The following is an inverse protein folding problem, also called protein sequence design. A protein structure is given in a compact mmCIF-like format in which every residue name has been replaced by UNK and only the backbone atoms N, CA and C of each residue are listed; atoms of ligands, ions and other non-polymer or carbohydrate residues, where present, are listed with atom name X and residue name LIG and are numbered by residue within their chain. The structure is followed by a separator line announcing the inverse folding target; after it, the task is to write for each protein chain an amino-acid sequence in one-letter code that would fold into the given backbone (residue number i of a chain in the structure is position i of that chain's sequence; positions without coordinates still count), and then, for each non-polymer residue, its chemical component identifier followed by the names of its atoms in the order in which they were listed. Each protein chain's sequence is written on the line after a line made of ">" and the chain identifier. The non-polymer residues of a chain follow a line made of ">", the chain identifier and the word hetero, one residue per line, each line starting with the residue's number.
data_IF_461564356704
#
_entry.id   IF_461564356704
#
_cell.length_a   1.000
_cell.length_b   1.000
_cell.length_c   1.000
_cell.angle_alpha   90.00
_cell.angle_beta   90.00
_cell.angle_gamma   90.00
#
_symmetry.space_group_name_H-M   'P 1'
#
loop_
_entity.id
_entity.type
_entity.pdbx_description
1 polymer ?
#
# COMPACT_ATOMS: atom_id res chain seq x y z
N UNK A 1 -6.37 8.00 -7.30
CA UNK A 1 -7.54 8.21 -6.86
C UNK A 1 -7.57 7.93 -5.01
N UNK A 2 -6.86 6.66 -4.75
CA UNK A 2 -6.94 7.05 -2.78
C UNK A 2 -6.47 7.95 -2.11
N UNK A 3 -5.37 8.43 -2.74
CA UNK A 3 -5.63 10.22 -2.06
C UNK A 3 -6.24 10.50 -1.36
N UNK A 4 -7.14 11.11 -2.74
CA UNK A 4 -8.06 12.01 -3.55
C UNK A 4 -9.45 11.24 -1.65
N UNK A 5 -9.95 10.24 -1.78
CA UNK A 5 -10.18 9.44 -0.95
C UNK A 5 -10.11 9.98 0.40
N UNK A 6 -9.31 10.17 0.67
CA UNK A 6 -8.93 10.33 1.96
C UNK A 6 -8.73 11.72 2.52
N UNK A 7 -8.50 12.50 1.41
CA UNK A 7 -8.61 13.92 1.35
C UNK A 7 -9.88 14.38 1.72
N UNK A 8 -10.66 14.16 1.22
CA UNK A 8 -12.41 14.05 0.88
C UNK A 8 -13.24 13.50 2.76
N UNK A 9 -12.37 12.16 3.09
CA UNK A 9 -12.86 11.38 4.08
C UNK A 9 -12.38 12.35 5.65
N UNK A 10 -10.81 13.14 5.39
CA UNK A 10 -10.42 13.88 6.51
C UNK A 10 -11.15 15.64 6.42
N UNK A 11 -12.04 16.00 5.33
CA UNK A 11 -12.46 17.22 4.97
C UNK A 11 -13.73 17.39 5.39
N UNK A 12 -14.39 17.91 6.51
CA UNK A 12 -15.50 17.77 7.24
C UNK A 12 -16.42 19.06 6.45
N UNK A 13 -15.91 19.63 5.54
CA UNK A 13 -17.16 20.09 4.77
C UNK A 13 -17.10 19.49 3.12
N UNK A 14 -16.19 19.25 2.82
CA UNK A 14 -16.09 18.73 1.45
C UNK A 14 -16.76 16.59 1.94
N UNK A 15 -16.81 16.13 3.14
CA UNK A 15 -17.75 15.12 3.44
C UNK A 15 -19.12 15.77 3.29
N UNK A 16 -19.47 16.64 3.83
CA UNK A 16 -21.05 16.94 3.74
C UNK A 16 -21.36 17.74 2.58
N UNK A 17 -20.70 18.34 1.69
CA UNK A 17 -20.72 18.47 0.33
C UNK A 17 -20.91 17.54 -0.50
N UNK A 18 -20.51 16.15 -0.15
CA UNK A 18 -20.87 14.78 -1.31
C UNK A 18 -21.78 14.20 -0.16
N UNK A 19 -22.36 14.20 1.01
CA UNK A 19 -23.16 13.68 1.86
C UNK A 19 -24.16 14.38 0.90
N UNK A 20 -24.48 15.55 0.75
CA UNK A 20 -25.77 16.30 0.62
C UNK A 20 -26.13 16.80 -0.98
N UNK A 21 -25.00 15.91 -2.18
CA UNK A 21 -25.02 15.72 -2.95
C UNK A 21 -25.50 14.29 -3.70
N UNK A 22 -25.67 13.37 -2.22
CA UNK A 22 -25.87 12.06 -2.60
C UNK A 22 -24.42 10.51 -2.62
N UNK A 23 -23.83 11.62 -2.79
CA UNK A 23 -22.00 10.91 -3.41
C UNK A 23 -21.83 9.95 -1.47
N UNK A 24 -22.60 9.45 -1.19
CA UNK A 24 -22.21 8.67 0.12
C UNK A 24 -21.08 7.70 0.22
N UNK A 25 -20.67 7.47 1.69
CA UNK A 25 -19.27 6.61 1.69
C UNK A 25 -19.73 5.44 0.87
N UNK A 26 -20.84 5.12 1.12
CA UNK A 26 -21.52 3.33 0.19
C UNK A 26 -21.52 4.06 -1.35
N UNK A 27 -21.57 4.74 -1.98
CA UNK A 27 -21.35 4.78 -3.39
C UNK A 27 -19.61 5.30 -3.97
N UNK A 28 -19.13 6.35 -2.57
CA UNK A 28 -17.99 6.05 -2.85
C UNK A 28 -17.00 5.15 -2.92
N UNK A 29 -17.42 4.35 -1.74
CA UNK A 29 -16.73 2.94 -2.02
C UNK A 29 -16.86 1.31 -2.89
N UNK A 30 -18.27 2.01 -3.62
CA UNK A 30 -18.54 0.93 -4.74
C UNK A 30 -17.89 1.60 -5.86
N UNK A 31 -17.48 2.53 -6.15
CA UNK A 31 -16.86 3.07 -7.70
C UNK A 31 -15.47 3.23 -7.20
N UNK A 32 -15.06 3.20 -6.24
CA UNK A 32 -13.58 2.65 -5.62
C UNK A 32 -13.16 1.22 -5.74
N UNK A 33 -14.22 0.01 -5.59
CA UNK A 33 -13.90 -1.11 -5.64
C UNK A 33 -13.93 -1.34 -7.28
N UNK A 34 -15.23 -0.91 -7.90
CA UNK A 34 -15.02 -1.69 -9.52
C UNK A 34 -13.81 -1.17 -9.99
N UNK A 35 -13.60 0.32 -9.93
CA UNK A 35 -12.52 0.95 -10.75
C UNK A 35 -11.24 0.38 -10.24
N UNK A 36 -10.84 0.26 -9.13
CA UNK A 36 -9.51 -0.86 -8.62
C UNK A 36 -9.86 -2.17 -8.74
N UNK A 37 -10.67 -3.11 -8.90
CA UNK A 37 -10.80 -4.16 -9.65
C UNK A 37 -10.64 -4.05 -10.96
N UNK A 38 -11.31 -3.59 -12.08
CA UNK A 38 -11.08 -3.00 -13.03
C UNK A 38 -9.84 -2.90 -13.85
N UNK A 39 -8.91 -2.32 -13.08
CA UNK A 39 -7.34 -1.88 -12.99
C UNK A 39 -6.09 -3.16 -13.25
N UNK A 40 -7.02 -3.89 -12.01
CA UNK A 40 -6.52 -4.84 -11.52
C UNK A 40 -6.44 -5.46 -12.43
N UNK A 41 -7.47 -6.21 -13.14
CA UNK A 41 -8.03 -7.56 -13.55
C UNK A 41 -7.53 -7.26 -15.07
N UNK A 42 -7.61 -6.24 -15.44
CA UNK A 42 -7.41 -6.05 -17.14
C UNK A 42 -5.93 -5.77 -17.09
N UNK A 43 -4.86 -4.92 -16.50
CA UNK A 43 -3.95 -4.26 -16.36
C UNK A 43 -2.40 -5.45 -16.68
N UNK A 44 -2.77 -6.64 -16.94
CA UNK A 44 -2.15 -7.87 -17.35
C UNK A 44 -2.74 -9.06 -17.38
N UNK A 45 -2.33 -10.45 -17.59
CA UNK A 45 -2.51 -11.62 -17.81
C UNK A 45 -3.61 -11.87 -16.80
N UNK A 46 -4.53 -12.89 -16.89
CA UNK A 46 -5.88 -13.33 -15.88
C UNK A 46 -4.54 -14.32 -15.36
N UNK A 47 -4.93 -14.65 -13.96
CA UNK A 47 -4.24 -15.38 -13.03
C UNK A 47 -5.59 -15.55 -11.68
N UNK A 48 -5.20 -16.89 -11.71
CA UNK A 48 -6.27 -17.71 -10.17
C UNK A 48 -6.16 -16.15 -9.03
N UNK A 49 -4.82 -16.12 -8.91
CA UNK A 49 -4.47 -15.24 -7.92
C UNK A 49 -3.92 -13.27 -8.22
N UNK A 50 -5.07 -12.82 -8.13
CA UNK A 50 -4.59 -11.87 -8.97
C UNK A 50 -4.05 -10.80 -7.43
N UNK A 51 -3.12 -9.99 -7.99
CA UNK A 51 -1.90 -9.26 -7.21
C UNK A 51 -1.87 -7.74 -7.73
N UNK A 52 -1.56 -6.71 -7.01
CA UNK A 52 -1.06 -5.06 -7.30
C UNK A 52 0.21 -4.70 -6.68
N UNK A 53 1.19 -4.10 -7.20
CA UNK A 53 2.09 -3.70 -6.16
C UNK A 53 2.28 -2.23 -6.85
N UNK A 54 1.61 -1.38 -5.92
CA UNK A 54 1.98 -0.01 -6.00
C UNK A 54 2.34 0.87 -4.64
N UNK A 55 3.49 1.11 -4.66
CA UNK A 55 4.49 1.55 -3.31
C UNK A 55 3.37 2.16 -1.51
N UNK A 56 2.52 3.06 -2.66
CA UNK A 56 1.95 4.13 -1.36
C UNK A 56 0.58 3.60 -1.24
N UNK A 57 0.01 2.36 -1.81
CA UNK A 57 -0.86 2.10 -1.48
C UNK A 57 -1.44 1.02 -0.09
N UNK A 58 -0.34 1.09 0.25
CA UNK A 58 -0.17 0.98 2.42
C UNK A 58 -0.55 1.98 2.46
N UNK A 59 -0.23 2.80 2.75
CA UNK A 59 -1.18 4.40 3.05
C UNK A 59 -2.44 4.24 3.35
N UNK A 60 -3.59 3.36 2.46
CA UNK A 60 -4.69 2.94 2.85
C UNK A 60 -4.81 1.81 3.02
N UNK A 61 -4.30 0.68 3.05
CA UNK A 61 -4.49 -0.41 3.42
C UNK A 61 -5.57 -0.86 4.39
N UNK A 62 -6.04 0.38 5.44
CA UNK A 62 -7.24 -0.11 6.35
C UNK A 62 -8.03 -0.03 5.41
N UNK A 63 -8.29 1.00 4.55
CA UNK A 63 -9.61 1.57 3.61
C UNK A 63 -9.93 0.19 2.44
N UNK A 64 -8.52 -0.03 1.72
CA UNK A 64 -8.53 -1.13 0.90
C UNK A 64 -9.22 -2.92 1.69
N UNK A 65 -8.56 -3.05 2.86
CA UNK A 65 -9.36 -4.14 3.85
C UNK A 65 -10.58 -3.98 4.16
N UNK A 66 -10.86 -3.13 4.13
CA UNK A 66 -12.78 -2.99 4.04
C UNK A 66 -13.35 -3.27 2.55
N UNK A 67 -12.67 -2.34 1.87
CA UNK A 67 -13.09 -2.80 0.00
C UNK A 67 -13.03 -3.69 -0.76
N UNK A 68 -11.96 -4.77 0.01
CA UNK A 68 -11.42 -5.92 -0.27
C UNK A 68 -11.27 -7.05 0.94
N UNK A 69 -12.34 -7.54 1.68
CA UNK A 69 -12.63 -8.06 2.70
C UNK A 69 -11.45 -9.76 2.84
N UNK A 70 -11.33 -9.70 1.91
CA UNK A 70 -10.23 -11.07 1.44
C UNK A 70 -8.98 -10.44 0.66
N UNK A 71 -8.81 -9.42 0.89
CA UNK A 71 -7.69 -8.99 0.62
C UNK A 71 -6.60 -9.95 1.73
N UNK A 72 -4.90 -9.45 1.31
CA UNK A 72 -3.74 -9.68 2.25
C UNK A 72 -2.64 -8.48 1.83
N UNK A 73 -2.00 -8.59 2.41
CA UNK A 73 -1.01 -7.26 2.70
C UNK A 73 0.29 -7.49 2.90
N UNK A 74 1.29 -6.91 1.82
CA UNK A 74 2.55 -7.50 2.18
C UNK A 74 3.08 -6.05 2.09
N UNK A 75 4.03 -5.41 3.41
CA UNK A 75 4.66 -4.41 3.87
C UNK A 75 5.67 -4.49 3.60
N UNK A 76 6.55 -4.72 2.53
CA UNK A 76 7.92 -4.10 2.31
C UNK A 76 8.49 -3.38 2.92
N UNK A 77 9.08 -3.89 3.75
CA UNK A 77 10.42 -3.08 4.89
C UNK A 77 11.99 -3.40 4.57
N UNK A 78 12.64 -2.03 4.20
CA UNK A 78 13.86 -1.85 3.69
C UNK A 78 14.54 -0.79 4.37
N UNK A 79 15.61 -0.84 5.00
CA UNK A 79 16.65 0.07 5.53
C UNK A 79 16.66 1.31 4.92
N UNK A 80 15.50 2.83 5.98
CA UNK A 80 15.61 3.84 5.30
C UNK A 80 16.79 4.51 4.46
N UNK A 81 18.04 4.24 4.75
CA UNK A 81 19.20 4.73 4.27
C UNK A 81 19.45 3.98 2.97
N UNK A 82 19.24 2.72 3.00
CA UNK A 82 19.18 1.98 1.33
C UNK A 82 18.15 2.37 1.03
N UNK A 83 17.18 2.57 1.50
CA UNK A 83 16.37 3.24 0.40
C UNK A 83 16.13 4.56 0.22
N UNK A 84 16.87 5.22 0.75
CA UNK A 84 16.90 6.85 -0.07
C UNK A 84 18.08 7.00 -0.65
N UNK A 85 19.00 6.26 -0.05
CA UNK A 85 20.49 5.84 -0.82
C UNK A 85 20.04 5.42 -2.58
N UNK A 86 19.18 4.54 -2.69
CA UNK A 86 18.76 4.49 -3.16
C UNK A 86 18.18 5.26 -4.87
N UNK A 87 16.72 6.37 -4.37
CA UNK A 87 16.12 6.96 -4.83
C UNK A 87 17.33 8.32 -5.23
N UNK A 88 18.09 8.29 -4.45
CA UNK A 88 18.73 9.69 -5.21
C UNK A 88 19.67 9.37 -5.73
N UNK A 89 19.99 8.49 -5.85
CA UNK A 89 21.36 8.02 -7.11
C UNK A 89 20.73 7.70 -8.24
N UNK A 90 20.00 6.75 -8.42
CA UNK A 90 18.84 6.85 -9.34
C UNK A 90 17.99 7.91 -9.73
N UNK A 91 18.16 9.02 -9.37
CA UNK A 91 17.04 10.14 -9.82
C UNK A 91 15.55 9.46 -9.80
N UNK A 92 15.27 8.56 -9.24
CA UNK A 92 13.95 8.05 -8.52
C UNK A 92 12.68 9.30 -8.01
N UNK A 93 12.29 9.76 -9.03
CA UNK A 93 11.61 10.78 -8.50
C UNK A 93 10.00 10.39 -8.02
N UNK A 94 10.40 11.12 -6.16
CA UNK A 94 8.72 10.57 -5.61
C UNK A 94 8.24 12.25 -5.24
N UNK A 95 7.11 12.42 -5.65
CA UNK A 95 6.19 13.51 -5.37
C UNK A 95 6.27 14.44 -3.88
N UNK A 96 7.11 15.03 -3.76
CA UNK A 96 7.34 16.15 -2.55
C UNK A 96 8.72 15.37 -1.85
N UNK A 97 9.55 14.67 -2.38
CA UNK A 97 10.88 14.28 -2.05
C UNK A 97 12.22 15.22 -2.83
N UNK A 98 13.01 15.69 -1.62
CA UNK A 98 13.47 16.58 -2.62
C UNK A 98 15.13 16.02 -2.28
N UNK A 99 15.43 14.85 -3.70
CA UNK A 99 16.30 14.25 -3.99
C UNK A 99 18.04 14.71 -3.80
N UNK A 100 18.21 16.23 -3.40
CA UNK A 100 19.44 16.78 -3.41
C UNK A 100 19.39 16.42 -1.62
N UNK A 101 18.82 16.55 -0.48
CA UNK A 101 18.58 16.58 0.24
C UNK A 101 18.23 14.83 1.05
N UNK A 102 19.66 13.89 1.58
CA UNK A 102 19.52 13.14 2.61
C UNK A 102 18.35 12.90 3.14
N UNK A 103 19.09 14.28 4.33
CA UNK A 103 18.05 14.55 5.37
C UNK A 103 16.28 14.62 5.00
N UNK A 104 15.78 15.36 4.07
CA UNK A 104 14.52 15.43 3.54
C UNK A 104 14.33 14.19 2.78
N UNK A 105 15.14 13.26 2.25
CA UNK A 105 14.18 11.94 1.56
C UNK A 105 14.09 11.26 3.45
N UNK A 106 15.25 10.65 3.98
CA UNK A 106 15.01 10.14 5.32
C UNK A 106 13.99 10.57 6.39
N UNK A 107 13.78 12.15 6.07
CA UNK A 107 12.68 12.14 7.20
C UNK A 107 11.18 12.06 6.35
N UNK A 108 10.87 12.01 5.06
CA UNK A 108 9.60 11.72 4.03
C UNK A 108 9.57 10.14 4.01
N UNK A 109 10.93 9.37 3.94
CA UNK A 109 10.53 7.88 3.91
C UNK A 109 10.01 7.57 5.70
N UNK A 110 10.39 7.94 6.40
CA UNK A 110 10.22 7.99 7.71
C UNK A 110 9.05 8.00 8.08
N UNK A 111 8.43 9.23 7.64
CA UNK A 111 6.99 9.66 7.95
C UNK A 111 6.12 8.28 6.68
N UNK A 112 6.45 8.00 5.56
CA UNK A 112 5.62 7.17 4.97
C UNK A 112 5.67 6.22 5.80
N UNK A 113 6.91 5.32 5.76
CA UNK A 113 6.98 4.01 6.25
C UNK A 113 6.24 4.09 7.87
N UNK A 114 6.13 4.97 8.76
CA UNK A 114 5.27 4.86 10.12
C UNK A 114 3.63 5.05 9.70
N UNK A 115 3.40 5.78 8.83
CA UNK A 115 2.13 5.40 8.60
C UNK A 115 1.09 4.03 7.71
N UNK A 116 2.57 3.49 6.72
CA UNK A 116 2.05 1.98 6.63
C UNK A 116 1.99 1.01 7.39
N UNK A 117 2.98 0.98 7.56
CA UNK A 117 3.55 0.26 9.20
C UNK A 117 2.70 0.68 10.46
N UNK A 118 2.03 1.51 10.90
CA UNK A 118 0.74 1.45 11.72
C UNK A 118 -0.53 0.55 11.03
N UNK A 119 -0.40 1.13 9.68
CA UNK A 119 -1.97 0.39 9.33
C UNK A 119 -2.11 -0.84 9.50
N UNK A 120 -0.59 -1.28 8.66
CA UNK A 120 -0.30 -2.96 9.11
C UNK A 120 -0.61 -3.32 9.87
N UNK A 121 0.09 -3.09 11.39
CA UNK A 121 -0.71 -3.51 12.33
C UNK A 121 -1.59 -3.45 12.73
N UNK A 122 -2.51 -1.97 12.36
CA UNK A 122 -3.98 -2.24 12.55
C UNK A 122 -5.12 -2.94 11.99
N UNK A 123 -4.45 -3.80 10.66
CA UNK A 123 -5.23 -4.68 10.18
C UNK A 123 -5.31 -5.78 10.51
N UNK A 124 -3.69 -6.45 11.44
CA UNK A 124 -3.73 -7.52 12.26
C UNK A 124 -2.92 -8.27 11.59
N UNK A 125 -2.05 -9.15 12.18
CA UNK A 125 -0.84 -10.04 11.80
C UNK A 125 -1.57 -11.57 10.39
N UNK A 126 -2.83 -11.66 10.48
CA UNK A 126 -3.89 -12.54 9.60
C UNK A 126 -4.04 -11.81 7.96
N UNK A 127 -3.61 -10.48 7.87
CA UNK A 127 -4.28 -9.86 6.66
C UNK A 127 -2.77 -9.00 6.47
N UNK A 128 -2.00 -8.32 7.54
CA UNK A 128 -1.08 -8.05 6.66
C UNK A 128 0.22 -8.33 7.49
N UNK A 129 1.37 -8.54 6.51
CA UNK A 129 2.63 -8.88 6.68
C UNK A 129 3.54 -8.32 6.96
N UNK A 130 4.57 -7.61 7.46
CA UNK A 130 5.93 -7.17 6.93
C UNK A 130 6.76 -8.21 6.56
N UNK A 131 7.47 -7.53 5.62
CA UNK A 131 8.94 -7.95 4.57
C UNK A 131 9.84 -7.68 4.72
N UNK A 132 10.90 -8.19 5.26
CA UNK A 132 11.87 -7.75 5.92
C UNK A 132 12.70 -7.64 4.19
N UNK A 133 13.10 -6.88 3.23
CA UNK A 133 14.49 -6.76 2.23
C UNK A 133 15.57 -7.86 2.17
N UNK A 134 15.74 -7.08 3.46
CA UNK A 134 17.09 -7.58 3.69
C UNK A 134 17.01 -9.24 4.20
N UNK A 135 15.90 -9.36 4.70
CA UNK A 135 15.94 -11.00 5.01
C UNK A 135 15.37 -12.01 4.03
N UNK A 136 15.06 -11.48 3.01
CA UNK A 136 14.24 -11.81 1.80
C UNK A 136 15.23 -11.99 0.80
N UNK A 137 16.07 -11.23 0.85
CA UNK A 137 17.48 -11.40 -0.21
C UNK A 137 18.64 -12.15 0.65
N UNK A 138 18.43 -12.23 1.87
CA UNK A 138 19.60 -13.59 2.40
C UNK A 138 19.11 -14.84 2.96
N UNK A 139 17.84 -15.00 2.45
CA UNK A 139 16.91 -16.41 2.58
C UNK A 139 15.65 -16.07 2.01
N UNK A 140 15.86 -16.61 1.14
CA UNK A 140 14.82 -16.15 -0.65
C UNK A 140 13.69 -17.01 -0.06
N UNK A 141 14.28 -18.68 0.04
CA UNK A 141 13.66 -19.75 -0.05
C UNK A 141 12.92 -19.93 1.83
N UNK A 142 13.24 -19.70 2.74
CA UNK A 142 12.81 -19.43 3.98
C UNK A 142 11.99 -18.27 3.94
N UNK A 143 12.23 -17.21 3.48
CA UNK A 143 11.13 -16.10 3.62
C UNK A 143 10.17 -16.45 2.39
N UNK A 144 10.27 -16.71 1.36
CA UNK A 144 9.09 -16.67 0.24
C UNK A 144 8.43 -18.13 1.09
N UNK A 145 8.36 -19.51 1.58
CA UNK A 145 7.66 -20.70 2.72
C UNK A 145 7.14 -19.44 3.17
N UNK A 146 7.22 -18.68 4.01
CA UNK A 146 6.20 -18.12 5.30
C UNK A 146 5.38 -17.40 4.27
N UNK A 147 6.18 -16.49 3.50
CA UNK A 147 4.62 -15.20 2.48
C UNK A 147 3.84 -16.60 1.92
N UNK A 148 4.14 -17.54 1.21
CA UNK A 148 3.04 -18.53 0.87
C UNK A 148 2.26 -19.18 1.75
N UNK A 149 2.65 -19.30 3.01
CA UNK A 149 1.39 -19.89 4.31
C UNK A 149 0.65 -18.79 4.38
N UNK A 150 1.32 -17.33 4.41
CA UNK A 150 0.60 -16.31 5.10
C UNK A 150 -0.35 -16.04 4.06
N UNK A 151 -0.05 -15.99 2.85
CA UNK A 151 -1.29 -15.64 1.15
C UNK A 151 -2.26 -17.09 1.27
N UNK A 152 -2.01 -18.35 1.90
CA UNK A 152 -2.56 -19.49 1.82
C UNK A 152 -2.64 -19.97 0.30
N UNK A 153 -1.70 -20.17 -0.16
CA UNK A 153 -1.01 -19.81 -1.81
C UNK A 153 -0.10 -21.54 -1.25
N UNK A 154 0.02 -22.37 -2.44
CA UNK A 154 0.90 -24.13 -2.47
C UNK A 154 2.04 -22.97 -2.99
N UNK A 155 3.14 -24.00 -2.36
CA UNK A 155 4.17 -23.55 -2.60
C UNK A 155 4.97 -24.39 -4.04
N UNK A 156 5.45 -23.37 -4.87
CA UNK A 156 5.56 -23.76 -6.20
C UNK A 156 7.50 -23.57 -6.47
#
# INVERSE_FOLDING_TARGET
>A
VLAMRQAWSRSGREKMRLDEAGVTDQVLDAAMQAFILEVIAKHGEPARYLCNKDPFTLKSSIYLSRLFPNSKFLLMVRDGRASVHSMITRKVTIAGFDLRSYRDCLAKWNKAIEVMYSQCLAIGRLRCLPVYYEQLVLHPQKSMRAIMDFLDIAWS
#
